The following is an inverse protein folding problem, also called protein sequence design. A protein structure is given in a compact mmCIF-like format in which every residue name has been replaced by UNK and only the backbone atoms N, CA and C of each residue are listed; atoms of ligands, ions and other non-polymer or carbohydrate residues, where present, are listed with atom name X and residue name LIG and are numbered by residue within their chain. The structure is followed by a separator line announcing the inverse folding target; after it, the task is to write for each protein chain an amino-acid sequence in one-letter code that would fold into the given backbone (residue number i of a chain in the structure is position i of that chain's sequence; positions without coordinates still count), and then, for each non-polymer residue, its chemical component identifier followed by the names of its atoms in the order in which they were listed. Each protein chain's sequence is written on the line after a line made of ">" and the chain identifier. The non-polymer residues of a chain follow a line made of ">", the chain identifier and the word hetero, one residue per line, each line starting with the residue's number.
data_IF_491867012874
#
_entry.id   IF_491867012874
#
_cell.length_a   1.000
_cell.length_b   1.000
_cell.length_c   1.000
_cell.angle_alpha   90.00
_cell.angle_beta   90.00
_cell.angle_gamma   90.00
#
_symmetry.space_group_name_H-M   'P 1'
#
loop_
_entity.id
_entity.type
_entity.pdbx_description
1 polymer ?
#
# COMPACT_ATOMS: atom_id res chain seq x y z
N UNK A 1 11.38 -21.08 -70.62
CA UNK A 1 12.09 -21.58 -69.43
C UNK A 1 12.93 -20.29 -69.10
N UNK A 2 12.91 -19.91 -67.54
CA UNK A 2 14.04 -19.86 -66.67
C UNK A 2 13.29 -19.16 -65.85
N UNK A 3 12.79 -19.66 -64.54
CA UNK A 3 12.09 -19.31 -63.27
C UNK A 3 13.01 -18.30 -62.57
N UNK A 4 11.79 -17.24 -62.22
CA UNK A 4 11.78 -16.42 -61.46
C UNK A 4 11.96 -16.64 -59.69
N UNK A 5 12.67 -16.69 -59.39
CA UNK A 5 13.00 -17.09 -57.67
C UNK A 5 11.50 -16.19 -56.98
N UNK A 6 11.30 -16.52 -55.77
CA UNK A 6 10.37 -16.08 -54.82
C UNK A 6 11.62 -15.67 -53.60
N UNK A 7 12.14 -14.14 -53.48
CA UNK A 7 12.75 -13.63 -52.60
C UNK A 7 11.70 -14.28 -51.27
N UNK A 8 12.22 -15.18 -50.45
CA UNK A 8 11.17 -14.80 -48.98
C UNK A 8 11.50 -13.73 -47.94
N UNK A 9 10.64 -12.92 -48.29
CA UNK A 9 10.73 -11.62 -47.67
C UNK A 9 10.27 -12.32 -45.67
N UNK A 10 11.53 -12.83 -45.03
CA UNK A 10 11.22 -12.63 -43.47
C UNK A 10 10.57 -11.60 -43.29
N UNK A 11 9.24 -11.49 -42.66
CA UNK A 11 8.85 -10.72 -42.01
C UNK A 11 8.92 -11.24 -40.57
N UNK A 12 10.21 -10.43 -40.07
CA UNK A 12 10.64 -9.47 -39.08
C UNK A 12 9.34 -9.52 -37.70
N UNK A 13 8.91 -10.58 -37.36
CA UNK A 13 7.67 -10.38 -35.89
C UNK A 13 8.79 -9.67 -34.91
N UNK A 14 8.89 -8.27 -34.89
CA UNK A 14 9.27 -7.20 -33.82
C UNK A 14 7.92 -8.04 -32.41
N UNK A 15 8.54 -9.26 -32.15
CA UNK A 15 7.83 -8.88 -30.64
C UNK A 15 9.31 -7.81 -30.14
N UNK A 16 8.54 -6.65 -29.69
CA UNK A 16 8.87 -5.37 -29.17
C UNK A 16 8.67 -6.41 -27.48
N UNK A 17 9.44 -6.61 -26.85
CA UNK A 17 10.21 -7.11 -25.19
C UNK A 17 9.60 -5.50 -25.16
N UNK A 18 8.51 -5.18 -24.87
CA UNK A 18 8.41 -4.10 -23.91
C UNK A 18 8.88 -4.43 -22.64
N UNK A 19 9.98 -4.02 -22.08
CA UNK A 19 10.32 -4.10 -20.67
C UNK A 19 8.99 -4.57 -19.54
N UNK A 20 9.31 -5.59 -19.03
CA UNK A 20 7.93 -5.72 -18.02
C UNK A 20 8.15 -4.64 -17.02
N UNK A 21 7.07 -4.04 -16.87
CA UNK A 21 7.16 -3.16 -15.84
C UNK A 21 7.40 -3.54 -14.70
N UNK A 22 8.80 -2.95 -14.14
CA UNK A 22 9.37 -2.99 -12.74
C UNK A 22 8.07 -2.94 -11.98
N UNK A 23 7.69 -3.98 -11.46
CA UNK A 23 6.91 -4.33 -9.95
C UNK A 23 7.38 -3.99 -8.81
N UNK A 24 7.00 -2.86 -8.79
CA UNK A 24 7.84 -2.11 -7.08
C UNK A 24 7.08 -3.08 -6.06
N UNK A 25 7.82 -4.43 -5.72
CA UNK A 25 7.49 -5.41 -5.42
C UNK A 25 7.91 -5.37 -4.02
N UNK A 26 7.38 -4.97 -3.16
CA UNK A 26 7.94 -4.80 -1.23
C UNK A 26 7.84 -6.59 -1.24
N UNK A 27 9.58 -6.74 -1.26
CA UNK A 27 9.86 -7.77 -1.09
C UNK A 27 10.59 -7.67 0.18
N UNK A 28 10.58 -8.66 1.18
CA UNK A 28 10.75 -9.12 3.01
C UNK A 28 9.47 -8.75 3.71
N UNK A 29 8.43 -9.42 4.01
CA UNK A 29 7.65 -9.31 4.55
C UNK A 29 7.87 -8.68 6.21
N UNK A 30 9.47 -8.67 6.75
CA UNK A 30 10.15 -8.48 7.82
C UNK A 30 10.17 -6.96 7.84
N UNK A 31 10.54 -6.76 6.91
CA UNK A 31 11.15 -4.91 6.71
C UNK A 31 9.06 -4.09 7.15
N UNK A 32 8.71 -4.71 6.91
CA UNK A 32 7.22 -3.93 7.13
C UNK A 32 6.49 -3.60 8.27
N UNK A 33 6.94 -4.64 9.46
CA UNK A 33 6.48 -4.54 10.45
C UNK A 33 7.32 -3.42 11.83
N UNK A 34 8.46 -3.42 11.53
CA UNK A 34 9.32 -2.48 12.30
C UNK A 34 8.67 -1.21 11.22
N UNK A 35 8.73 -0.93 10.05
CA UNK A 35 8.57 0.15 9.86
C UNK A 35 6.92 0.79 10.59
N UNK A 36 6.18 0.13 10.48
CA UNK A 36 4.91 0.20 10.92
C UNK A 36 4.94 0.89 12.62
N UNK A 37 5.86 -0.10 13.01
CA UNK A 37 6.01 0.81 14.45
C UNK A 37 7.00 2.00 14.42
N UNK A 38 7.32 2.45 13.82
CA UNK A 38 7.95 3.34 13.30
C UNK A 38 7.42 4.36 13.25
N UNK A 39 6.47 4.49 11.87
CA UNK A 39 5.48 5.51 11.80
C UNK A 39 4.40 5.85 13.07
N UNK A 40 4.18 4.08 13.91
CA UNK A 40 3.59 4.52 14.87
C UNK A 40 4.15 5.72 15.81
N UNK A 41 5.02 5.21 15.93
CA UNK A 41 5.96 6.14 17.10
C UNK A 41 6.19 7.37 16.70
N UNK A 42 6.24 7.51 15.25
CA UNK A 42 7.01 9.27 15.17
C UNK A 42 5.59 10.17 14.72
N UNK A 43 4.19 9.65 14.28
CA UNK A 43 2.86 9.91 14.11
C UNK A 43 2.23 10.12 15.73
N UNK A 44 2.34 9.37 16.51
CA UNK A 44 2.14 9.84 17.78
C UNK A 44 3.36 10.46 18.45
N UNK A 45 3.02 11.53 19.64
CA UNK A 45 4.30 11.69 20.59
C UNK A 45 5.08 10.48 21.02
N UNK A 46 6.21 10.53 21.17
CA UNK A 46 7.27 9.17 21.52
C UNK A 46 6.71 8.75 22.96
N UNK A 47 6.59 9.56 23.45
CA UNK A 47 6.23 9.81 25.36
C UNK A 47 4.90 9.06 25.17
N UNK A 48 3.77 9.28 24.54
CA UNK A 48 2.95 8.18 24.45
C UNK A 48 2.95 7.54 23.93
N UNK A 49 3.80 6.75 22.85
CA UNK A 49 3.51 5.45 21.80
C UNK A 49 4.76 4.15 23.26
N UNK A 50 5.14 5.28 24.21
CA UNK A 50 6.06 4.38 24.57
C UNK A 50 4.94 3.60 26.10
N UNK A 51 4.48 4.76 26.82
CA UNK A 51 3.50 4.66 27.62
C UNK A 51 2.41 3.69 26.94
N UNK A 52 1.98 3.36 25.74
CA UNK A 52 1.32 2.10 25.26
C UNK A 52 1.78 0.66 25.63
N UNK A 53 3.30 0.72 26.21
CA UNK A 53 3.28 -0.73 26.47
C UNK A 53 2.95 -1.73 25.67
N UNK A 54 2.43 -3.37 26.05
CA UNK A 54 1.86 -3.94 25.63
C UNK A 54 0.14 -3.84 25.22
N UNK A 55 -0.16 -2.48 25.20
CA UNK A 55 -1.65 -2.54 24.51
C UNK A 55 -1.86 -3.14 23.62
N UNK A 56 -2.82 -4.42 24.14
CA UNK A 56 -3.67 -5.69 23.29
C UNK A 56 -5.27 -5.11 23.30
N UNK A 57 -5.77 -4.79 22.64
CA UNK A 57 -7.42 -4.30 22.48
C UNK A 57 -8.02 -6.10 22.22
N UNK A 58 -8.91 -6.30 22.44
CA UNK A 58 -9.28 -8.03 21.90
C UNK A 58 -10.13 -7.77 20.95
N UNK A 59 -10.04 -8.70 19.69
CA UNK A 59 -11.23 -8.61 18.97
C UNK A 59 -12.23 -8.01 19.02
N UNK A 60 -13.00 -9.02 20.00
CA UNK A 60 -14.42 -8.47 19.88
C UNK A 60 -14.84 -7.03 20.37
N UNK A 61 -13.81 -6.32 21.33
CA UNK A 61 -14.01 -4.84 21.67
C UNK A 61 -13.55 -4.08 20.70
N UNK A 62 -13.51 -4.41 19.27
CA UNK A 62 -12.49 -3.26 18.32
C UNK A 62 -13.95 -3.09 17.15
N UNK A 63 -13.97 -1.50 16.65
CA UNK A 63 -14.55 -1.47 16.05
C UNK A 63 -14.22 -1.83 14.39
N UNK A 64 -12.72 -2.05 14.41
CA UNK A 64 -12.60 -2.35 13.18
C UNK A 64 -11.47 -3.54 13.56
N UNK A 65 -12.30 -4.97 12.77
CA UNK A 65 -11.53 -6.42 13.64
C UNK A 65 -10.76 -6.96 12.92
N UNK A 66 -10.63 -6.90 11.44
CA UNK A 66 -9.98 -7.64 10.56
C UNK A 66 -9.16 -6.60 9.58
N UNK A 67 -8.21 -6.98 9.31
CA UNK A 67 -7.29 -6.38 8.44
C UNK A 67 -7.61 -6.16 6.71
N UNK A 68 -8.82 -6.61 6.60
CA UNK A 68 -10.08 -6.19 5.35
C UNK A 68 -10.61 -4.90 5.19
N UNK A 69 -11.32 -5.19 7.18
CA UNK A 69 -11.91 -4.37 7.18
C UNK A 69 -10.97 -2.70 7.55
N UNK A 70 -9.65 -2.68 8.01
CA UNK A 70 -9.04 -1.67 8.21
C UNK A 70 -8.41 -1.41 6.65
N UNK A 71 -8.25 -2.06 5.88
CA UNK A 71 -7.57 -1.57 4.60
C UNK A 71 -8.82 -0.96 3.79
N UNK A 72 -10.12 -1.34 3.78
CA UNK A 72 -11.43 -0.88 2.88
C UNK A 72 -11.61 0.67 3.86
N UNK A 73 -10.78 0.68 5.67
CA UNK A 73 -11.34 1.95 5.86
C UNK A 73 -10.25 3.15 5.11
N UNK A 74 -9.04 2.57 5.51
CA UNK A 74 -7.88 3.42 4.95
C UNK A 74 -7.89 3.61 3.68
N UNK A 75 -8.08 3.19 2.59
CA UNK A 75 -8.67 3.37 1.64
C UNK A 75 -10.06 3.94 1.19
N UNK A 76 -10.86 4.40 1.86
CA UNK A 76 -11.96 5.43 2.31
C UNK A 76 -11.43 6.51 2.57
N UNK A 77 -10.42 6.55 3.46
CA UNK A 77 -10.24 7.64 3.60
C UNK A 77 -8.70 8.32 2.67
N UNK A 78 -8.42 7.55 2.09
CA UNK A 78 -6.78 8.07 1.13
C UNK A 78 -7.84 8.56 -0.75
N UNK A 79 -9.22 7.71 -0.71
CA UNK A 79 -10.04 7.83 -1.62
C UNK A 79 -11.03 9.32 -2.06
N UNK A 80 -11.11 9.93 -0.40
CA UNK A 80 -11.74 11.04 0.22
C UNK A 80 -10.55 12.24 -0.54
N UNK A 81 -9.09 11.82 -0.10
CA UNK A 81 -8.43 13.22 0.21
C UNK A 81 -7.48 12.79 -1.21
N UNK A 82 -7.51 12.15 -1.85
CA UNK A 82 -7.05 11.86 -3.51
C UNK A 82 -8.28 12.01 -4.51
N UNK A 83 -9.30 11.63 -3.97
CA UNK A 83 -10.33 11.13 -5.72
C UNK A 83 -10.43 9.97 -5.92
N UNK A 84 -11.75 9.27 -6.39
CA UNK A 84 -12.10 8.17 -6.56
C UNK A 84 -11.45 7.26 -8.22
N UNK A 85 -10.96 8.22 -8.67
CA UNK A 85 -10.49 7.87 -10.31
C UNK A 85 -9.29 6.97 -9.83
N UNK A 86 -8.49 7.06 -8.90
CA UNK A 86 -7.50 6.34 -8.59
C UNK A 86 -7.42 4.90 -7.88
N UNK A 87 -7.81 3.70 -8.50
CA UNK A 87 -7.97 2.63 -8.32
C UNK A 87 -6.69 1.53 -8.16
N UNK A 88 -6.14 2.09 -6.84
CA UNK A 88 -5.02 1.59 -6.41
C UNK A 88 -5.48 -0.17 -5.90
N UNK A 89 -4.44 -0.77 -6.42
CA UNK A 89 -4.52 -2.31 -6.33
C UNK A 89 -4.62 -2.37 -4.68
N UNK A 90 -5.01 -3.05 -4.39
CA UNK A 90 -4.95 -3.90 -2.81
C UNK A 90 -3.59 -4.88 -2.52
N UNK A 91 -3.34 -4.94 -3.41
CA UNK A 91 -1.18 -5.70 -3.71
C UNK A 91 -0.69 -3.96 -2.88
N UNK A 92 -0.85 -3.31 -3.53
CA UNK A 92 -0.03 -1.72 -3.28
C UNK A 92 -0.06 -1.55 -1.60
N UNK A 93 -0.93 -2.07 -1.12
CA UNK A 93 -1.39 -1.82 0.35
C UNK A 93 -0.65 -2.64 1.42
N UNK A 94 -0.40 -2.55 1.89
CA UNK A 94 0.30 -3.14 3.49
C UNK A 94 -0.58 -2.30 4.60
N UNK A 95 -1.28 -3.81 5.67
CA UNK A 95 -1.45 -3.24 6.69
C UNK A 95 -1.39 -4.29 7.73
N UNK A 96 -1.04 -3.67 9.06
CA UNK A 96 -0.73 -3.95 10.21
C UNK A 96 -1.49 -3.54 11.76
N UNK A 97 -1.53 -4.56 12.48
CA UNK A 97 -2.11 -3.94 13.84
C UNK A 97 -1.19 -4.12 14.90
N UNK A 98 -0.33 -2.73 15.57
CA UNK A 98 0.19 -2.48 16.30
C UNK A 98 -0.06 -1.36 17.19
N UNK A 99 0.17 -2.41 18.77
CA UNK A 99 -0.31 -1.59 20.03
C UNK A 99 -1.68 -1.29 20.18
N UNK A 100 -2.78 -1.59 19.26
CA UNK A 100 -4.21 -1.71 19.19
C UNK A 100 -4.63 -0.32 18.59
N UNK A 101 -3.57 -0.30 17.35
CA UNK A 101 -4.05 0.71 16.11
C UNK A 101 -3.61 -0.42 14.66
N UNK A 102 -4.63 -0.15 13.59
CA UNK A 102 -4.43 -0.06 12.72
C UNK A 102 -3.11 0.83 11.72
N UNK A 103 -2.35 0.21 10.84
CA UNK A 103 -1.34 1.35 10.22
C UNK A 103 -1.97 0.59 9.00
N UNK A 104 -2.54 1.43 8.34
CA UNK A 104 -2.56 1.27 6.55
C UNK A 104 -1.45 1.35 5.94
N UNK A 105 -0.92 1.51 4.81
CA UNK A 105 0.29 2.12 4.13
C UNK A 105 -0.04 1.71 2.54
N UNK A 106 0.17 2.42 1.57
CA UNK A 106 -0.30 2.52 0.29
C UNK A 106 0.85 3.78 -0.37
N UNK A 107 1.42 2.93 -1.73
CA UNK A 107 2.21 3.46 -2.80
C UNK A 107 1.37 3.74 -3.79
N UNK A 108 1.11 5.23 -4.01
CA UNK A 108 0.93 5.96 -5.01
C UNK A 108 1.26 4.78 -6.07
N UNK A 109 0.66 5.04 -7.56
CA UNK A 109 0.82 4.44 -8.67
C UNK A 109 2.16 5.12 -9.29
N UNK A 110 3.15 4.50 -10.29
CA UNK A 110 3.87 4.94 -11.02
C UNK A 110 3.69 6.56 -11.69
N UNK A 111 3.89 7.64 -11.50
CA UNK A 111 4.30 8.47 -12.33
C UNK A 111 3.38 9.43 -11.84
N UNK A 112 2.92 9.24 -10.32
CA UNK A 112 2.59 10.54 -9.38
C UNK A 112 3.63 11.16 -8.68
N UNK A 113 3.40 12.64 -8.46
CA UNK A 113 4.55 13.08 -7.33
C UNK A 113 3.87 12.31 -6.15
N UNK A 114 4.67 12.53 -5.46
CA UNK A 114 4.39 11.57 -4.02
C UNK A 114 4.49 10.26 -3.70
N UNK A 115 5.10 10.09 -2.87
CA UNK A 115 5.96 8.58 -2.04
C UNK A 115 5.02 7.49 -1.53
N UNK A 116 3.98 8.22 -0.56
CA UNK A 116 3.36 6.89 0.42
C UNK A 116 1.89 7.21 0.72
N UNK A 117 1.10 6.45 1.23
CA UNK A 117 -0.10 6.64 1.80
C UNK A 117 0.11 6.20 3.15
N UNK A 118 -0.57 6.82 4.26
CA UNK A 118 -0.67 6.18 5.46
C UNK A 118 -1.49 6.83 6.45
N UNK A 119 -2.42 5.92 6.49
CA UNK A 119 -3.49 6.11 7.74
C UNK A 119 -3.43 5.13 9.00
N UNK A 120 -3.56 5.85 10.78
CA UNK A 120 -3.25 5.20 11.91
C UNK A 120 -4.61 5.46 12.33
N UNK A 121 -5.48 4.29 12.72
CA UNK A 121 -6.52 4.12 13.25
C UNK A 121 -6.73 3.36 14.42
N UNK A 122 -7.21 4.24 15.75
CA UNK A 122 -7.73 3.35 16.36
C UNK A 122 -8.47 2.11 16.64
N UNK A 123 -7.92 0.73 16.88
CA UNK A 123 -8.96 -0.30 16.02
C UNK A 123 -9.87 -0.45 17.23
N UNK A 124 -10.03 0.23 18.18
CA UNK A 124 -10.82 -0.30 19.41
C UNK A 124 -12.17 1.19 18.89
N UNK A 125 -11.92 2.06 18.97
CA UNK A 125 -12.74 3.11 18.86
C UNK A 125 -12.77 3.70 17.13
N UNK A 126 -12.54 3.04 16.26
CA UNK A 126 -12.72 3.42 14.90
C UNK A 126 -11.82 4.99 14.44
N UNK A 127 -11.26 5.64 15.46
CA UNK A 127 -11.04 7.03 14.99
C UNK A 127 -9.74 6.98 14.28
N UNK A 128 -10.02 7.96 13.27
CA UNK A 128 -8.51 8.53 12.41
C UNK A 128 -7.67 9.12 13.55
N UNK A 129 -6.53 8.63 13.85
CA UNK A 129 -5.88 9.46 14.67
C UNK A 129 -4.70 10.51 13.86
N UNK A 130 -4.03 9.60 12.36
CA UNK A 130 -3.37 10.84 11.65
C UNK A 130 -3.67 9.89 9.86
N UNK A 131 -4.03 10.55 9.07
CA UNK A 131 -3.04 10.69 7.86
C UNK A 131 -2.29 11.29 7.05
N UNK A 132 -1.56 9.95 6.54
CA UNK A 132 -0.47 11.37 5.61
C UNK A 132 -0.46 10.97 4.32
N UNK A 133 -0.55 11.97 3.45
CA UNK A 133 -0.17 11.68 2.04
C UNK A 133 0.72 12.56 1.27
N UNK A 134 1.56 12.23 1.15
CA UNK A 134 2.62 12.92 0.16
C UNK A 134 2.32 13.37 -1.55
N UNK A 135 2.34 13.73 -1.77
CA UNK A 135 2.13 14.60 -3.14
C UNK A 135 3.64 15.51 -4.06
#
# INVERSE_FOLDING_TARGET
>A
MNLLLPLATCLFILISCAPKESEIIWDAELETMADSRYLLKNQLDSSIYYSLGNRYVKRSKRAIKTKKEALNYGKKIFWRDFGKEYNIEDRRFKVHLVKGYWIVKGLLPIGYSGGALIAIVDSETGKLTKSLIWK
#
